data_IF_547907261296
#
_entry.id   IF_547907261296
#
_cell.length_a   1.000
_cell.length_b   1.000
_cell.length_c   1.000
_cell.angle_alpha   90.00
_cell.angle_beta   90.00
_cell.angle_gamma   90.00
#
_symmetry.space_group_name_H-M   'P 1'
#
loop_
_entity.id
_entity.type
_entity.pdbx_description
1 polymer ?
#
# COMPACT_ATOMS: atom_id res chain seq x y z
N UNK A 1 20.14 2.31 28.57
CA UNK A 1 18.69 2.88 28.84
C UNK A 1 18.40 3.94 28.64
N UNK A 2 17.46 4.30 27.97
CA UNK A 2 17.32 5.64 27.14
C UNK A 2 17.00 6.30 28.36
N UNK A 3 17.29 7.55 28.56
CA UNK A 3 17.50 8.60 29.96
C UNK A 3 15.84 9.27 29.53
N UNK A 4 15.11 9.01 28.46
CA UNK A 4 14.10 10.19 28.10
C UNK A 4 13.14 9.98 27.96
N UNK A 5 12.10 9.80 28.77
CA UNK A 5 10.55 9.48 28.52
C UNK A 5 9.68 10.38 27.39
N UNK A 6 8.63 10.21 26.92
CA UNK A 6 8.01 11.38 26.02
C UNK A 6 6.94 12.45 26.69
N UNK A 7 6.86 11.90 28.29
CA UNK A 7 6.20 12.94 29.17
C UNK A 7 5.10 12.99 29.02
N UNK A 8 4.29 14.09 28.24
CA UNK A 8 2.81 14.66 28.05
C UNK A 8 2.89 14.47 26.52
N UNK A 9 4.01 14.02 25.92
CA UNK A 9 3.91 14.38 24.35
C UNK A 9 2.88 13.44 23.69
N UNK A 10 2.24 13.96 23.04
CA UNK A 10 1.43 12.79 21.88
C UNK A 10 1.32 13.05 20.62
N UNK A 11 2.66 13.47 20.04
CA UNK A 11 2.46 14.14 18.29
C UNK A 11 2.14 12.65 18.08
N UNK A 12 3.02 11.61 18.15
CA UNK A 12 3.04 10.51 17.07
C UNK A 12 1.69 9.69 17.08
N UNK A 13 0.97 9.75 18.37
CA UNK A 13 -0.06 9.50 18.38
C UNK A 13 -1.31 10.33 17.11
N UNK A 14 -1.61 11.62 17.36
CA UNK A 14 -2.35 12.35 16.64
C UNK A 14 -1.56 12.34 15.50
N UNK A 15 -0.65 11.97 14.96
CA UNK A 15 -0.13 12.33 13.30
C UNK A 15 -0.17 10.47 12.67
N UNK A 16 -0.21 10.03 13.47
CA UNK A 16 -0.57 8.62 12.81
C UNK A 16 -2.19 8.40 12.18
N UNK A 17 -2.62 8.14 10.74
CA UNK A 17 -3.17 8.26 10.06
C UNK A 17 -4.44 7.47 10.31
N UNK A 18 -3.92 6.48 10.80
CA UNK A 18 -4.71 5.33 11.13
C UNK A 18 -4.78 4.84 12.72
N UNK A 19 -4.15 5.94 13.78
CA UNK A 19 -4.56 5.39 15.03
C UNK A 19 -4.25 4.50 15.59
N UNK A 20 -2.79 3.92 14.88
CA UNK A 20 -2.34 2.73 15.40
C UNK A 20 -1.35 2.98 16.61
N UNK A 21 -1.25 3.87 17.16
CA UNK A 21 -0.57 4.21 18.45
C UNK A 21 -1.32 4.84 19.22
N UNK A 22 -1.93 4.04 20.16
CA UNK A 22 -2.90 4.40 21.23
C UNK A 22 -2.34 4.30 22.65
N UNK A 23 -1.52 3.98 22.79
CA UNK A 23 -0.48 4.54 24.10
C UNK A 23 1.25 4.81 24.12
N UNK A 24 1.31 5.23 25.19
CA UNK A 24 3.02 5.36 24.69
C UNK A 24 3.61 3.94 24.58
N UNK A 25 4.70 4.21 24.05
CA UNK A 25 5.17 2.96 23.38
C UNK A 25 4.82 1.56 22.76
N UNK A 26 3.41 1.50 22.55
CA UNK A 26 2.48 0.28 21.98
C UNK A 26 2.17 0.86 20.60
N UNK A 27 1.95 -0.20 19.89
CA UNK A 27 1.59 0.27 18.27
C UNK A 27 0.88 -1.10 17.87
N UNK A 28 -0.37 -0.65 17.62
CA UNK A 28 -1.26 -1.40 17.26
C UNK A 28 -0.78 -2.11 15.48
N UNK A 29 -0.40 -3.42 15.17
CA UNK A 29 0.33 -3.56 14.17
C UNK A 29 -0.83 -3.67 13.11
N UNK A 30 -2.13 -4.11 13.43
CA UNK A 30 -3.36 -4.53 12.53
C UNK A 30 -3.50 -2.63 12.03
N UNK A 31 -3.58 -2.05 12.73
CA UNK A 31 -3.41 -0.72 11.90
C UNK A 31 -2.49 0.10 11.55
N UNK A 32 -1.25 -0.75 11.73
CA UNK A 32 0.08 0.56 11.25
C UNK A 32 0.02 0.06 9.75
N UNK A 33 -0.04 1.22 8.88
CA UNK A 33 0.38 1.27 7.61
C UNK A 33 1.86 0.89 7.17
N UNK A 34 2.93 0.98 7.90
CA UNK A 34 3.86 0.10 7.97
C UNK A 34 3.97 -1.44 7.53
N UNK A 35 3.55 -1.98 8.99
CA UNK A 35 3.20 -3.29 8.66
C UNK A 35 2.23 -3.82 7.44
N UNK A 36 1.02 -2.96 7.65
CA UNK A 36 0.34 -4.04 6.26
C UNK A 36 1.07 -3.87 4.72
N UNK A 37 2.14 -2.85 4.15
CA UNK A 37 2.56 -2.69 2.94
C UNK A 37 3.89 -3.76 2.85
N UNK A 38 3.97 -3.97 4.17
CA UNK A 38 5.32 -5.11 4.37
C UNK A 38 4.54 -6.77 5.00
N UNK A 39 3.22 -6.57 4.82
CA UNK A 39 2.43 -7.88 4.93
C UNK A 39 2.59 -8.57 3.99
N UNK A 40 2.23 -9.87 4.17
CA UNK A 40 1.70 -10.90 2.86
C UNK A 40 0.17 -11.43 2.80
N UNK A 41 -0.45 -10.43 3.90
CA UNK A 41 -2.13 -10.65 4.10
C UNK A 41 -2.39 -9.36 3.11
N UNK A 42 -3.98 -10.00 2.67
CA UNK A 42 -4.45 -9.23 2.03
C UNK A 42 -5.31 -7.68 3.07
N UNK A 43 -4.41 -6.33 2.61
CA UNK A 43 -4.76 -5.42 3.27
C UNK A 43 -6.21 -4.90 3.45
N UNK A 44 -6.66 -4.52 4.41
CA UNK A 44 -8.24 -4.10 5.02
C UNK A 44 -8.32 -2.62 3.97
N UNK A 45 -9.57 -2.71 3.14
CA UNK A 45 -10.22 -1.48 2.19
C UNK A 45 -9.85 -0.15 3.27
N UNK A 46 -10.11 0.42 4.68
CA UNK A 46 -9.79 1.10 5.32
C UNK A 46 -8.47 1.31 5.50
N UNK A 47 -7.56 0.39 5.42
CA UNK A 47 -6.09 0.98 5.64
C UNK A 47 -5.72 1.05 4.34
N UNK A 48 -6.21 0.97 2.92
CA UNK A 48 -5.78 0.92 1.82
C UNK A 48 -5.84 2.55 1.24
N UNK A 49 -7.38 3.16 1.84
CA UNK A 49 -7.46 4.49 1.77
C UNK A 49 -6.39 5.05 2.11
N UNK A 50 -5.85 4.77 3.61
CA UNK A 50 -5.00 5.47 4.39
C UNK A 50 -3.96 5.14 4.08
N UNK A 51 -3.35 4.46 3.10
CA UNK A 51 -1.78 4.35 1.87
C UNK A 51 -1.64 5.87 1.98
N UNK A 52 -2.58 6.67 1.01
CA UNK A 52 -2.59 7.13 0.44
C UNK A 52 -1.29 7.21 -0.74
N UNK A 53 -0.37 7.76 -0.76
CA UNK A 53 0.82 7.47 -2.00
C UNK A 53 2.19 7.08 -1.82
N UNK A 54 1.83 6.19 -0.42
CA UNK A 54 2.87 5.83 0.09
C UNK A 54 3.25 4.19 -1.10
N UNK A 55 4.42 4.05 -1.50
CA UNK A 55 4.67 2.74 -1.77
C UNK A 55 5.54 1.86 -0.81
N UNK A 56 5.98 2.05 0.05
CA UNK A 56 6.55 1.57 1.08
C UNK A 56 7.04 1.90 2.49
N UNK A 57 6.17 1.62 3.55
CA UNK A 57 6.79 2.12 4.52
C UNK A 57 5.95 3.47 4.87
N UNK A 58 5.86 3.90 6.54
CA UNK A 58 5.27 5.20 6.97
C UNK A 58 6.08 5.25 8.38
N UNK A 59 6.61 7.05 8.44
CA UNK A 59 7.29 7.38 8.93
C UNK A 59 6.39 8.69 9.94
N UNK A 60 5.26 9.00 9.52
CA UNK A 60 4.83 10.30 9.91
C UNK A 60 4.92 10.14 11.52
N UNK A 61 5.10 8.98 12.13
CA UNK A 61 4.77 8.91 13.61
C UNK A 61 6.63 9.27 13.56
N UNK A 62 7.28 9.19 13.23
CA UNK A 62 8.64 9.29 13.37
C UNK A 62 9.01 10.88 12.86
N UNK A 63 8.23 11.59 11.94
CA UNK A 63 8.29 12.45 11.61
C UNK A 63 7.60 13.87 12.18
N UNK A 64 6.72 13.14 13.06
CA UNK A 64 6.24 14.24 14.21
C UNK A 64 6.72 13.84 15.13
N UNK A 65 8.00 13.21 15.61
CA UNK A 65 8.51 13.49 17.05
C UNK A 65 9.81 14.32 17.25
N UNK A 66 10.22 14.93 17.97
CA UNK A 66 10.77 16.09 17.72
C UNK A 66 12.34 15.22 17.96
N UNK A 67 12.56 15.00 19.10
CA UNK A 67 13.72 13.60 18.46
C UNK A 67 13.95 13.23 17.45
N UNK A 68 12.85 12.76 16.84
CA UNK A 68 12.72 11.87 15.59
C UNK A 68 13.41 12.80 14.32
N UNK A 69 12.35 13.84 14.19
CA UNK A 69 13.24 15.28 13.11
C UNK A 69 14.02 15.81 12.98
N UNK A 70 15.00 15.50 14.57
CA UNK A 70 16.39 15.72 14.30
C UNK A 70 17.56 15.05 13.46
N UNK A 71 17.28 13.87 13.73
CA UNK A 71 17.54 12.80 13.03
C UNK A 71 17.66 13.06 11.65
N UNK A 72 16.20 12.70 10.96
CA UNK A 72 15.51 13.04 9.91
C UNK A 72 16.11 14.45 8.80
N UNK A 73 16.30 15.68 9.40
CA UNK A 73 16.68 16.57 8.69
C UNK A 73 17.90 16.43 7.91
N UNK A 74 18.59 15.23 8.71
CA UNK A 74 20.00 15.36 7.25
C UNK A 74 19.54 14.41 5.80
N UNK A 75 18.27 13.56 5.86
CA UNK A 75 18.04 12.71 4.96
C UNK A 75 17.89 13.60 3.53
N UNK A 76 18.85 14.57 2.88
CA UNK A 76 18.19 15.08 1.64
C UNK A 76 18.14 14.30 0.39
N UNK A 77 17.78 13.12 0.76
CA UNK A 77 17.35 12.60 -0.78
C UNK A 77 15.98 11.84 -0.48
N UNK A 78 15.11 13.00 -1.17
CA UNK A 78 13.39 12.28 -1.72
C UNK A 78 13.69 11.21 -2.62
N UNK A 79 13.52 10.24 -2.66
CA UNK A 79 13.40 9.43 -3.16
C UNK A 79 11.81 9.08 -4.25
N UNK A 80 11.85 9.76 -5.41
CA UNK A 80 11.01 9.51 -5.99
C UNK A 80 10.81 8.62 -7.15
N UNK A 81 9.67 7.68 -6.68
CA UNK A 81 9.63 5.86 -7.21
C UNK A 81 8.36 6.56 -8.36
N UNK A 82 8.32 6.28 -9.57
CA UNK A 82 7.84 6.14 -10.74
C UNK A 82 6.56 4.88 -10.60
N UNK A 83 5.25 5.16 -9.80
CA UNK A 83 4.57 4.01 -10.02
C UNK A 83 4.36 3.38 -10.86
N UNK A 84 4.29 4.03 -12.21
CA UNK A 84 3.62 2.82 -13.07
C UNK A 84 5.16 2.12 -13.75
N UNK A 85 6.14 2.66 -13.49
CA UNK A 85 7.29 2.04 -13.78
C UNK A 85 7.47 0.75 -12.60
N UNK A 86 7.39 1.04 -11.50
CA UNK A 86 7.03 -0.13 -10.37
C UNK A 86 6.40 -1.21 -10.96
N UNK A 87 4.94 -0.90 -11.14
CA UNK A 87 4.22 -2.06 -12.21
C UNK A 87 4.89 -2.74 -12.99
N UNK A 88 5.22 -1.85 -13.69
CA UNK A 88 5.61 -2.72 -15.35
C UNK A 88 7.04 -3.75 -15.11
N UNK A 89 7.74 -2.91 -14.02
CA UNK A 89 8.68 -3.91 -13.92
C UNK A 89 9.33 -5.06 -13.61
N UNK A 90 9.77 -5.90 -14.36
CA UNK A 90 10.54 -7.43 -14.29
C UNK A 90 10.32 -7.74 -12.91
N UNK A 91 9.55 -8.52 -12.14
CA UNK A 91 9.95 -9.14 -11.13
C UNK A 91 11.46 -9.19 -10.25
N UNK A 92 12.34 -9.91 -11.03
CA UNK A 92 13.69 -9.64 -10.66
C UNK A 92 14.39 -8.71 -10.49
N UNK A 93 14.18 -8.04 -11.46
CA UNK A 93 14.81 -6.05 -11.61
C UNK A 93 14.38 -5.56 -10.47
N UNK A 94 12.89 -5.33 -10.41
CA UNK A 94 12.12 -4.99 -9.10
C UNK A 94 12.65 -5.01 -8.13
N UNK A 95 12.55 -6.69 -7.25
CA UNK A 95 13.24 -7.30 -6.40
C UNK A 95 14.81 -6.57 -6.04
N UNK A 96 15.90 -6.90 -7.21
CA UNK A 96 16.97 -6.35 -6.76
C UNK A 96 17.27 -4.65 -6.53
N UNK A 97 16.70 -3.85 -7.33
CA UNK A 97 16.47 -2.35 -7.29
C UNK A 97 16.23 -2.12 -5.83
N UNK A 98 15.07 -3.28 -4.94
CA UNK A 98 14.25 -2.40 -4.01
C UNK A 98 15.45 -3.85 -2.38
N UNK A 99 16.56 -4.02 -3.01
CA UNK A 99 17.13 -5.52 -2.39
C UNK A 99 17.20 -5.11 -0.77
N UNK A 100 17.02 -4.42 -0.49
CA UNK A 100 17.60 -3.70 1.23
C UNK A 100 15.96 -3.47 1.56
N UNK A 101 14.52 -3.79 1.18
CA UNK A 101 13.25 -4.09 1.09
C UNK A 101 13.34 -5.13 1.82
N UNK A 102 12.32 -5.02 3.13
CA UNK A 102 11.77 -6.45 3.63
C UNK A 102 10.38 -6.42 2.57
N UNK A 103 10.89 -7.34 1.51
CA UNK A 103 9.28 -8.23 0.85
C UNK A 103 8.88 -9.56 0.93
N UNK A 104 7.67 -9.99 1.38
CA UNK A 104 7.45 -10.99 1.75
C UNK A 104 7.88 -12.09 1.08
N UNK A 105 8.97 -13.10 1.04
CA UNK A 105 8.84 -14.51 -0.05
C UNK A 105 10.07 -13.83 -0.57
N UNK A 106 10.33 -12.89 -0.78
CA UNK A 106 11.03 -11.93 -1.81
C UNK A 106 9.53 -11.95 -3.09
N UNK A 107 9.10 -11.84 -3.20
CA UNK A 107 8.05 -11.80 -4.06
C UNK A 107 7.70 -10.07 -4.74
N UNK A 108 7.87 -10.12 -5.30
CA UNK A 108 7.50 -8.49 -6.49
C UNK A 108 6.13 -8.53 -6.44
N UNK A 109 5.38 -9.04 -6.71
CA UNK A 109 4.23 -8.86 -6.23
C UNK A 109 3.30 -8.43 -5.35
N UNK A 110 4.32 -8.18 -4.26
CA UNK A 110 3.72 -7.39 -2.96
C UNK A 110 4.17 -6.04 -3.10
N UNK A 111 5.59 -5.46 -4.00
CA UNK A 111 5.68 -4.49 -4.36
C UNK A 111 5.15 -3.68 -5.53
N UNK A 112 4.66 -4.35 -6.58
CA UNK A 112 3.18 -4.28 -7.45
C UNK A 112 1.88 -3.79 -7.19
N UNK A 113 1.65 -5.04 -5.84
CA UNK A 113 0.20 -4.46 -4.96
C UNK A 113 0.25 -3.57 -4.27
N UNK A 114 2.00 -2.62 -3.90
CA UNK A 114 1.85 -1.50 -2.91
C UNK A 114 1.91 -0.49 -3.76
N UNK A 115 2.51 -0.52 -4.97
CA UNK A 115 2.34 1.36 -6.43
C UNK A 115 1.13 0.55 -6.72
N UNK A 116 0.11 -0.16 -6.92
CA UNK A 116 -1.37 0.02 -7.66
C UNK A 116 -2.55 0.31 -6.50
N UNK A 117 -2.48 0.48 -5.28
CA UNK A 117 -2.78 0.54 -3.73
C UNK A 117 -2.41 2.51 -3.97
N UNK A 118 -1.13 3.10 -4.07
CA UNK A 118 -0.63 4.22 -4.21
C UNK A 118 -1.29 4.95 -5.40
N UNK A 119 -1.15 4.15 -6.71
CA UNK A 119 -1.48 4.86 -7.84
C UNK A 119 -2.98 5.00 -7.53
N UNK A 120 -3.66 3.77 -7.40
CA UNK A 120 -5.35 4.32 -7.06
C UNK A 120 -5.93 5.25 -6.41
N UNK A 121 -4.60 5.81 -4.88
CA UNK A 121 -5.26 6.60 -4.29
C UNK A 121 -5.07 7.99 -4.87
N UNK A 122 -4.01 8.18 -5.70
CA UNK A 122 -3.58 9.07 -6.79
C UNK A 122 -3.67 9.00 -8.44
N UNK A 123 -4.47 8.99 -8.55
CA UNK A 123 -4.49 8.34 -9.99
C UNK A 123 -3.99 9.46 -11.01
N UNK A 124 -3.11 8.65 -12.21
CA UNK A 124 -2.55 9.99 -13.10
C UNK A 124 -3.53 9.06 -14.63
N UNK A 125 -3.59 10.05 -15.64
CA UNK A 125 -4.08 9.95 -16.61
C UNK A 125 -4.75 8.55 -17.41
N UNK A 126 -3.45 7.85 -16.73
CA UNK A 126 -3.55 6.93 -18.04
C UNK A 126 -3.97 5.60 -16.89
N UNK A 127 -4.12 5.95 -15.82
CA UNK A 127 -4.07 5.07 -14.48
C UNK A 127 -5.41 4.10 -14.51
N UNK A 128 -6.55 4.33 -15.22
CA UNK A 128 -7.64 3.88 -15.76
C UNK A 128 -7.35 2.22 -16.87
N UNK A 129 -6.21 2.39 -17.62
CA UNK A 129 -6.01 1.89 -18.45
C UNK A 129 -5.39 0.59 -17.93
N UNK A 130 -4.48 0.81 -17.37
CA UNK A 130 -3.54 -0.38 -16.55
C UNK A 130 -4.15 -1.03 -15.74
N UNK A 131 -4.84 -0.29 -14.78
CA UNK A 131 -5.63 -1.13 -14.00
C UNK A 131 -6.35 -2.62 -14.53
N UNK A 132 -7.41 -1.81 -15.66
CA UNK A 132 -7.63 -2.56 -16.90
C UNK A 132 -7.25 -3.75 -17.54
N UNK A 133 -5.91 -3.40 -17.61
CA UNK A 133 -5.03 -4.39 -18.35
C UNK A 133 -4.17 -5.15 -17.26
N UNK A 134 -4.57 -5.30 -15.90
CA UNK A 134 -4.06 -5.65 -14.94
C UNK A 134 -4.85 -6.88 -14.30
N UNK A 135 -6.02 -6.78 -14.39
CA UNK A 135 -7.07 -7.42 -14.52
C UNK A 135 -6.70 -8.74 -14.80
N UNK A 136 -6.21 -9.25 -16.24
CA UNK A 136 -5.56 -10.29 -16.95
C UNK A 136 -4.42 -11.02 -16.76
N UNK A 137 -3.44 -10.42 -15.15
CA UNK A 137 -2.47 -10.78 -15.08
C UNK A 137 -2.50 -11.71 -14.41
N UNK A 138 -0.89 -13.09 -14.54
CA UNK A 138 -1.51 -14.48 -14.29
C UNK A 138 -1.15 -14.21 -12.34
N UNK A 139 -0.61 -13.31 -11.94
CA UNK A 139 -0.87 -13.01 -10.41
C UNK A 139 -1.91 -13.01 -9.45
N UNK A 140 -2.49 -13.05 -8.65
CA UNK A 140 -3.98 -13.02 -8.12
C UNK A 140 -3.99 -12.25 -7.51
N UNK A 141 -2.83 -12.06 -6.67
CA UNK A 141 -2.62 -10.23 -5.98
C UNK A 141 -2.85 -9.31 -6.69
N UNK A 142 -2.48 -9.19 -8.55
CA UNK A 142 -2.12 -8.36 -8.50
C UNK A 142 -3.55 -8.19 -9.49
N UNK A 143 -4.28 -9.02 -9.48
CA UNK A 143 -5.98 -8.94 -10.09
C UNK A 143 -6.46 -8.18 -9.24
N UNK A 144 -6.35 -9.25 -7.61
CA UNK A 144 -7.31 -8.45 -6.77
C UNK A 144 -7.45 -7.30 -6.13
N UNK A 145 -6.20 -6.56 -6.18
CA UNK A 145 -6.01 -5.04 -6.00
C UNK A 145 -6.09 -4.44 -7.60
N UNK A 146 -5.73 -4.70 -8.34
CA UNK A 146 -6.38 -4.49 -9.44
C UNK A 146 -8.18 -3.94 -9.62
N UNK A 147 -8.85 -5.07 -9.07
CA UNK A 147 -10.48 -5.17 -9.04
C UNK A 147 -10.65 -3.73 -7.89
N UNK A 148 -10.12 -3.62 -6.64
CA UNK A 148 -10.27 -2.42 -5.87
C UNK A 148 -9.82 -1.29 -6.13
N UNK A 149 -8.54 -0.96 -6.89
CA UNK A 149 -8.16 0.22 -7.80
C UNK A 149 -9.34 0.88 -9.09
N UNK A 150 -9.79 -0.01 -10.14
CA UNK A 150 -10.88 0.38 -10.65
C UNK A 150 -12.21 0.95 -10.33
N UNK A 151 -12.63 -0.16 -8.65
CA UNK A 151 -13.36 0.71 -7.85
C UNK A 151 -13.15 1.78 -7.33
N UNK A 152 -12.11 2.30 -7.28
CA UNK A 152 -11.41 3.48 -6.50
C UNK A 152 -11.61 4.65 -7.73
N UNK A 153 -11.56 4.33 -8.77
CA UNK A 153 -11.33 5.50 -9.66
C UNK A 153 -12.50 5.12 -10.38
N UNK A 154 -13.35 3.98 -11.12
CA UNK A 154 -14.80 4.81 -11.53
C UNK A 154 -15.82 3.78 -11.26
N UNK A 155 -15.81 3.05 -10.11
CA UNK A 155 -16.82 2.54 -9.37
C UNK A 155 -17.15 0.59 -9.88
N UNK A 156 -15.89 0.37 -10.94
CA UNK A 156 -15.98 -0.75 -11.58
C UNK A 156 -17.18 -0.68 -12.67
N UNK A 157 -17.58 0.33 -13.55
CA UNK A 157 -18.24 1.10 -14.42
C UNK A 157 -17.39 0.39 -15.51
N UNK A 158 -16.51 -0.05 -16.01
CA UNK A 158 -15.67 -0.73 -17.08
C UNK A 158 -16.25 -2.19 -17.39
N UNK A 159 -15.81 -3.01 -15.79
CA UNK A 159 -15.85 -4.23 -16.00
C UNK A 159 -17.27 -4.68 -16.44
N UNK A 160 -17.29 -5.86 -17.25
CA UNK A 160 -17.96 -6.61 -17.81
C UNK A 160 -18.60 -8.08 -16.41
N UNK A 161 -19.75 -7.91 -15.75
CA UNK A 161 -20.25 -8.60 -14.54
C UNK A 161 -19.67 -10.41 -15.23
N UNK A 162 -20.56 -10.45 -16.17
CA UNK A 162 -20.74 -11.68 -16.88
C UNK A 162 -18.84 -12.33 -17.41
N UNK A 163 -18.63 -11.34 -18.25
CA UNK A 163 -17.34 -11.55 -18.55
C UNK A 163 -16.23 -12.15 -17.63
N UNK A 164 -16.29 -11.28 -16.37
CA UNK A 164 -15.52 -11.49 -14.76
C UNK A 164 -15.83 -12.94 -14.45
N UNK A 165 -17.20 -12.78 -14.20
CA UNK A 165 -16.99 -14.34 -13.04
C UNK A 165 -16.89 -15.47 -14.19
N UNK A 166 -16.82 -15.81 -15.51
CA UNK A 166 -16.73 -16.60 -16.32
C UNK A 166 -15.05 -16.81 -16.73
N UNK A 167 -14.61 -15.75 -16.39
CA UNK A 167 -13.07 -16.13 -16.52
C UNK A 167 -12.01 -16.31 -15.06
N UNK A 168 -12.33 -15.54 -13.77
CA UNK A 168 -12.11 -15.25 -12.70
C UNK A 168 -11.98 -16.72 -11.81
N UNK A 169 -11.10 -17.03 -11.54
CA UNK A 169 -11.33 -18.77 -10.64
C UNK A 169 -10.86 -18.46 -9.28
N UNK A 170 -9.96 -17.18 -8.70
CA UNK A 170 -9.62 -17.20 -7.77
C UNK A 170 -10.87 -16.70 -7.06
N UNK A 171 -11.23 -17.39 -5.69
CA UNK A 171 -11.98 -16.80 -4.90
C UNK A 171 -12.27 -15.74 -4.39
N UNK A 172 -10.52 -15.05 -3.93
CA UNK A 172 -10.37 -14.10 -3.19
C UNK A 172 -10.86 -13.08 -4.26
N UNK A 173 -10.24 -12.94 -5.57
CA UNK A 173 -10.49 -11.91 -6.58
C UNK A 173 -11.99 -12.00 -6.74
N UNK A 174 -12.68 -13.26 -7.01
CA UNK A 174 -14.64 -12.59 -6.58
C UNK A 174 -14.95 -12.42 -5.58
N UNK A 175 -14.48 -12.70 -3.71
CA UNK A 175 -14.75 -12.07 -2.94
C UNK A 175 -14.62 -10.55 -3.11
N UNK A 176 -13.56 -9.99 -3.40
CA UNK A 176 -12.82 -8.71 -3.36
C UNK A 176 -13.87 -7.84 -4.57
N UNK A 177 -14.28 -8.69 -5.26
CA UNK A 177 -14.95 -7.80 -6.51
C UNK A 177 -16.63 -7.43 -5.81
N UNK A 178 -17.08 -8.78 -5.05
CA UNK A 178 -18.38 -8.75 -4.56
C UNK A 178 -18.50 -7.80 -3.31
N UNK A 179 -17.45 -7.69 -2.64
CA UNK A 179 -17.62 -6.81 -1.63
C UNK A 179 -17.88 -5.43 -2.55
N UNK A 180 -17.20 -5.06 -3.37
CA UNK A 180 -17.57 -3.81 -4.14
C UNK A 180 -18.47 -3.36 -4.62
N UNK A 181 -19.36 -4.11 -5.10
CA UNK A 181 -20.32 -4.39 -6.06
C UNK A 181 -21.96 -3.69 -5.17
N UNK A 182 -21.52 -4.08 -3.79
CA UNK A 182 -23.08 -3.87 -2.90
C UNK A 182 -22.76 -2.66 -2.66
#
# INVERSE_FOLDING_TARGET
KASYSCGTCNMCQISCPTGAIDNEYQIDSNKCISYWLQSPKIIPHEIRIKIANRFYGCDDCLLSCPPGQNKLININKTFEVDLIEIINMDNYELISKFSWFYVPKRDADYLKRNAIIALANNPLPNSHELFNQLLYSDSEIIRLYSVWALWRVDRLNTINKETFYKREVSQNVIHEFDLLIK
#
